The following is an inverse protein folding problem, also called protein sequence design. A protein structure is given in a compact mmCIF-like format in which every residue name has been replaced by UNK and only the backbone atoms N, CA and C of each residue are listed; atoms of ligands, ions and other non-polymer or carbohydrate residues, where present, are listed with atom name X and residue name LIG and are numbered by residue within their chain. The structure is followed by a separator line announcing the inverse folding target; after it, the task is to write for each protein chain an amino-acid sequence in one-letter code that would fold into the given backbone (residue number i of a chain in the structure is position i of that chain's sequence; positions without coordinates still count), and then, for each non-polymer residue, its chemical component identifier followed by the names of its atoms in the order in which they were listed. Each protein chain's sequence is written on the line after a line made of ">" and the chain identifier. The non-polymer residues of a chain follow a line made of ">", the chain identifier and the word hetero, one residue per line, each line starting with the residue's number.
data_IF_676149564422
#
_entry.id   IF_676149564422
#
_cell.length_a   1.000
_cell.length_b   1.000
_cell.length_c   1.000
_cell.angle_alpha   90.00
_cell.angle_beta   90.00
_cell.angle_gamma   90.00
#
_symmetry.space_group_name_H-M   'P 1'
#
loop_
_entity.id
_entity.type
_entity.pdbx_description
1 polymer ?
#
# COMPACT_ATOMS: atom_id res chain seq x y z
N UNK A 1 -11.51 -16.25 -5.31
CA UNK A 1 -10.20 -15.44 -5.90
C UNK A 1 -9.37 -14.37 -5.21
N UNK A 2 -8.07 -14.48 -5.22
CA UNK A 2 -7.22 -14.23 -3.97
C UNK A 2 -6.68 -12.57 -4.54
N UNK A 3 -6.61 -12.01 -3.15
CA UNK A 3 -6.71 -10.77 -3.02
C UNK A 3 -5.29 -10.38 -3.76
N UNK A 4 -5.11 -9.34 -3.87
CA UNK A 4 -3.86 -8.53 -4.03
C UNK A 4 -2.53 -7.64 -3.62
N UNK A 5 -3.70 -7.11 -2.47
CA UNK A 5 -3.14 -5.57 -2.15
C UNK A 5 -3.44 -5.70 -0.69
N UNK A 6 -2.78 -5.43 0.06
CA UNK A 6 -2.68 -5.60 2.10
C UNK A 6 -3.20 -3.92 2.20
N UNK A 7 -3.92 -3.75 2.52
CA UNK A 7 -4.32 -1.91 3.61
C UNK A 7 -3.59 -2.06 4.94
N UNK A 8 -2.38 -1.34 5.07
CA UNK A 8 -2.09 -1.23 6.39
C UNK A 8 -2.98 -0.84 7.50
N UNK A 9 -3.35 -0.84 8.50
CA UNK A 9 -3.81 -0.39 9.95
C UNK A 9 -3.75 0.75 9.77
N UNK A 10 -2.84 1.91 9.39
CA UNK A 10 -2.86 3.01 9.67
C UNK A 10 -3.41 3.90 8.31
N UNK A 11 -4.26 3.17 7.68
CA UNK A 11 -4.67 3.60 6.25
C UNK A 11 -6.17 3.44 6.55
N UNK A 12 -7.57 4.35 5.93
CA UNK A 12 -8.73 4.61 6.10
C UNK A 12 -9.32 3.22 5.92
N UNK A 13 -9.90 2.86 7.10
CA UNK A 13 -10.20 1.15 6.96
C UNK A 13 -11.82 1.49 6.25
N UNK A 14 -12.62 2.44 5.94
CA UNK A 14 -13.69 2.31 5.25
C UNK A 14 -13.27 3.71 4.25
N UNK A 15 -13.00 3.35 2.94
CA UNK A 15 -12.63 3.95 2.03
C UNK A 15 -13.08 3.39 0.14
N UNK A 16 -13.65 3.90 -0.25
CA UNK A 16 -14.04 3.13 -1.65
C UNK A 16 -13.11 2.64 -2.64
N UNK A 17 -12.03 2.83 -2.12
CA UNK A 17 -10.81 2.47 -3.02
C UNK A 17 -10.30 1.21 -2.99
N UNK A 18 -10.78 0.84 -1.88
CA UNK A 18 -10.41 -0.77 -0.78
C UNK A 18 -11.19 -2.01 -1.18
N UNK A 19 -12.78 -1.23 -1.73
CA UNK A 19 -13.98 -2.33 -2.00
C UNK A 19 -13.43 -3.61 -2.78
N UNK A 20 -13.75 -4.51 -3.02
CA UNK A 20 -14.37 -5.77 -3.79
C UNK A 20 -12.94 -6.55 -2.93
N UNK A 21 -12.97 -7.72 -3.74
CA UNK A 21 -12.23 -8.74 -3.49
C UNK A 21 -10.10 -8.68 -3.66
N UNK A 22 -9.77 -7.71 -4.32
CA UNK A 22 -8.59 -7.65 -4.27
C UNK A 22 -8.06 -7.10 -3.26
N UNK A 23 -8.08 -5.80 -2.08
CA UNK A 23 -8.06 -5.73 -0.91
C UNK A 23 -8.15 -6.07 0.21
N UNK A 24 -7.60 -7.07 0.77
CA UNK A 24 -7.42 -6.61 2.12
C UNK A 24 -7.32 -5.95 3.32
N UNK A 25 -8.05 -5.47 4.21
CA UNK A 25 -7.51 -4.48 5.30
C UNK A 25 -7.10 -5.06 6.09
N UNK A 26 -5.69 -4.71 6.96
CA UNK A 26 -5.03 -5.18 7.98
C UNK A 26 -6.18 -4.77 9.03
N UNK A 27 -6.66 -4.85 9.21
CA UNK A 27 -7.51 -4.69 10.58
C UNK A 27 -8.64 -6.37 10.23
N UNK A 28 -8.64 -6.09 9.17
CA UNK A 28 -9.92 -7.62 9.31
C UNK A 28 -8.65 -8.95 9.64
N UNK A 29 -7.39 -8.84 9.46
CA UNK A 29 -6.86 -9.92 9.48
C UNK A 29 -5.63 -10.23 10.49
N UNK A 30 -5.46 -8.84 11.13
CA UNK A 30 -4.38 -8.62 12.56
C UNK A 30 -4.14 -7.59 12.76
N UNK A 31 -4.93 -6.84 13.05
CA UNK A 31 -4.66 -5.41 13.70
C UNK A 31 -3.68 -4.69 14.70
N UNK A 32 -2.88 -5.77 15.18
CA UNK A 32 -1.81 -6.14 16.01
C UNK A 32 -0.35 -6.74 15.46
N UNK A 33 -0.50 -6.84 14.44
CA UNK A 33 0.72 -7.50 13.76
C UNK A 33 1.51 -6.31 13.53
N UNK A 34 2.58 -7.03 13.53
CA UNK A 34 4.64 -6.71 13.72
C UNK A 34 4.53 -6.16 12.25
N UNK A 35 5.42 -5.60 11.87
CA UNK A 35 5.67 -5.40 10.49
C UNK A 35 6.70 -6.92 10.18
N UNK A 36 6.87 -6.97 10.44
CA UNK A 36 7.43 -8.90 10.06
C UNK A 36 6.50 -9.56 9.95
N UNK A 37 5.57 -9.75 10.44
CA UNK A 37 4.76 -10.74 10.15
C UNK A 37 3.42 -9.71 9.21
N UNK A 38 3.48 -8.46 8.76
CA UNK A 38 2.85 -8.18 7.46
C UNK A 38 4.11 -8.61 6.37
N UNK A 39 4.69 -8.30 6.42
CA UNK A 39 5.98 -8.55 5.86
C UNK A 39 5.78 -10.00 5.09
N UNK A 40 5.52 -11.11 6.15
CA UNK A 40 6.18 -12.43 5.93
C UNK A 40 4.38 -12.98 5.24
N UNK A 41 3.36 -12.25 5.80
CA UNK A 41 2.24 -12.82 5.28
C UNK A 41 1.82 -12.07 3.71
N UNK A 42 2.37 -11.11 3.55
CA UNK A 42 2.56 -10.46 1.95
C UNK A 42 3.41 -10.91 0.94
N UNK A 43 4.41 -11.72 1.69
CA UNK A 43 5.82 -12.49 0.81
C UNK A 43 5.00 -13.91 0.57
N UNK A 44 4.50 -14.24 1.45
CA UNK A 44 4.11 -15.82 1.35
C UNK A 44 2.56 -15.81 0.04
N UNK A 45 1.61 -15.04 0.48
CA UNK A 45 0.62 -14.78 -0.76
C UNK A 45 0.67 -13.74 -1.38
N UNK A 46 2.08 -13.24 -2.24
CA UNK A 46 2.16 -12.46 -3.69
C UNK A 46 1.05 -11.34 -3.29
N UNK A 47 0.94 -10.29 -1.68
CA UNK A 47 0.48 -9.00 -1.85
C UNK A 47 1.40 -7.80 -2.16
N UNK A 48 0.82 -6.81 -2.36
CA UNK A 48 1.28 -5.85 -2.55
C UNK A 48 1.18 -4.85 -1.33
N UNK A 49 1.89 -4.31 -0.36
CA UNK A 49 1.52 -3.51 1.03
C UNK A 49 0.96 -2.38 0.40
N UNK A 50 0.22 -1.25 0.65
CA UNK A 50 -0.41 -0.13 -0.13
C UNK A 50 -0.28 0.53 2.61
N UNK A 51 0.95 1.41 2.34
CA UNK A 51 1.42 2.00 3.61
C UNK A 51 1.63 3.48 3.66
N UNK A 52 1.45 3.85 4.74
CA UNK A 52 2.66 5.24 5.39
C UNK A 52 3.58 5.07 5.69
N UNK A 53 4.06 3.84 6.33
CA UNK A 53 5.35 3.26 6.84
C UNK A 53 6.38 3.57 6.28
N UNK A 54 7.05 4.59 6.25
CA UNK A 54 8.62 4.28 5.73
C UNK A 54 9.89 3.07 5.86
N UNK A 55 9.35 2.21 6.90
CA UNK A 55 9.59 0.81 7.17
C UNK A 55 9.68 -0.01 5.82
N UNK A 56 8.60 -0.26 5.47
CA UNK A 56 8.31 -1.04 4.16
C UNK A 56 8.93 -0.66 3.17
N UNK A 57 8.85 0.81 2.66
CA UNK A 57 9.61 1.01 2.08
C UNK A 57 11.15 1.12 2.16
N UNK A 58 11.53 1.27 3.00
CA UNK A 58 13.24 1.02 3.13
C UNK A 58 13.25 -0.31 3.07
N UNK A 59 12.55 -1.58 3.56
CA UNK A 59 13.06 -2.71 3.30
C UNK A 59 12.95 -2.98 1.60
N UNK A 60 12.23 -3.14 0.98
CA UNK A 60 11.49 -3.43 -0.16
C UNK A 60 12.81 -3.20 -1.19
N UNK A 61 13.78 -2.13 -0.62
CA UNK A 61 15.09 -1.49 -1.40
C UNK A 61 16.22 -2.35 -1.72
N UNK A 62 16.38 -3.27 0.02
CA UNK A 62 16.96 -4.32 -0.31
C UNK A 62 16.49 -5.57 -0.64
N UNK A 63 15.67 -5.98 -1.14
CA UNK A 63 14.65 -7.32 -1.17
C UNK A 63 13.94 -7.19 -2.82
N UNK A 64 14.21 -8.72 -2.80
CA UNK A 64 13.16 -8.58 -4.34
C UNK A 64 11.85 -9.00 -3.76
N UNK A 65 10.40 -8.39 -4.56
CA UNK A 65 8.98 -8.73 -4.39
C UNK A 65 9.09 -10.48 -4.74
N UNK A 66 8.08 -11.00 -4.07
CA UNK A 66 7.32 -10.12 -3.39
C UNK A 66 7.56 -10.01 -1.89
N UNK A 67 7.33 -9.04 -1.26
CA UNK A 67 5.39 -8.33 -1.59
C UNK A 67 6.74 -6.94 -2.53
N UNK A 68 5.35 -6.74 -3.20
CA UNK A 68 5.73 -4.84 -3.59
C UNK A 68 5.16 -3.93 -2.25
N UNK A 69 5.41 -2.58 -2.45
CA UNK A 69 5.53 -1.58 -1.65
C UNK A 69 4.64 -0.62 -2.82
N UNK A 70 3.51 -0.05 -1.13
CA UNK A 70 2.92 1.38 -2.18
C UNK A 70 2.99 2.30 -1.28
N UNK A 71 4.07 3.04 -0.78
CA UNK A 71 4.33 4.09 0.27
C UNK A 71 3.48 5.31 -0.12
N UNK A 72 2.60 5.81 0.67
CA UNK A 72 1.80 7.44 0.60
C UNK A 72 2.34 8.32 1.65
N UNK A 73 3.10 9.08 0.87
CA UNK A 73 3.45 10.04 1.47
C UNK A 73 3.28 11.54 1.99
N UNK A 74 1.85 11.66 1.72
CA UNK A 74 1.49 13.12 1.66
C UNK A 74 1.72 14.05 2.72
N UNK A 75 2.28 13.12 4.07
CA UNK A 75 2.21 13.76 5.09
C UNK A 75 0.76 13.85 5.92
N UNK A 76 0.48 14.95 6.54
CA UNK A 76 -0.27 15.26 7.69
C UNK A 76 -1.51 15.89 6.57
N UNK A 77 -2.69 15.22 6.43
CA UNK A 77 -3.84 16.06 5.49
C UNK A 77 -5.28 15.69 6.29
N UNK A 78 -5.87 16.29 5.31
CA UNK A 78 -7.59 15.87 6.77
C UNK A 78 -8.28 14.96 5.04
N UNK A 79 -8.83 14.32 6.18
CA UNK A 79 -9.78 12.82 5.39
C UNK A 79 -10.04 13.33 4.09
N UNK A 80 -10.93 14.46 4.29
CA UNK A 80 -11.17 14.77 2.97
C UNK A 80 -10.29 14.92 1.46
N UNK A 81 -9.27 15.62 1.66
CA UNK A 81 -8.48 16.08 0.72
C UNK A 81 -7.17 14.85 0.35
N UNK A 82 -7.50 13.76 1.33
CA UNK A 82 -6.56 12.30 1.23
C UNK A 82 -7.86 11.96 0.42
N UNK A 83 -8.91 11.57 0.77
CA UNK A 83 -9.75 10.69 -0.11
C UNK A 83 -9.67 11.44 -1.76
N UNK A 84 -9.77 12.90 -1.97
CA UNK A 84 -10.12 13.71 -3.27
C UNK A 84 -8.32 13.04 -3.84
N UNK A 85 -7.53 13.44 -3.26
CA UNK A 85 -6.45 13.63 -4.22
C UNK A 85 -5.99 11.36 -4.58
N UNK A 86 -6.51 10.71 -3.49
CA UNK A 86 -6.04 9.13 -3.45
C UNK A 86 -6.80 8.84 -4.74
N UNK A 87 -8.04 9.18 -4.91
CA UNK A 87 -9.28 9.12 -5.76
C UNK A 87 -8.49 9.55 -7.38
N UNK A 88 -8.26 10.84 -7.65
CA UNK A 88 -7.64 11.45 -8.79
C UNK A 88 -6.73 10.00 -9.35
N UNK A 89 -5.40 10.01 -8.14
CA UNK A 89 -4.62 9.29 -8.79
C UNK A 89 -4.26 7.46 -8.25
N UNK A 90 -5.14 7.31 -7.91
CA UNK A 90 -5.33 5.44 -7.56
C UNK A 90 -5.28 4.62 -8.91
N UNK A 91 -5.26 5.15 -10.23
CA UNK A 91 -5.20 4.18 -11.21
C UNK A 91 -4.18 3.99 -12.17
N UNK A 92 -3.33 5.20 -11.75
CA UNK A 92 -2.16 5.55 -12.36
C UNK A 92 -1.21 4.88 -11.23
N UNK A 93 -1.64 4.82 -10.13
CA UNK A 93 -0.47 4.17 -8.82
C UNK A 93 -0.60 2.45 -9.14
N UNK A 94 -1.79 2.21 -9.52
CA UNK A 94 -1.50 0.80 -9.64
C UNK A 94 -1.25 0.27 -10.63
N UNK A 95 -1.62 0.53 -12.07
CA UNK A 95 -0.90 1.12 -12.73
C UNK A 95 1.17 0.54 -12.43
N UNK A 96 1.64 1.99 -12.64
CA UNK A 96 3.02 1.82 -12.09
C UNK A 96 3.43 0.20 -10.87
N UNK A 97 2.87 0.19 -10.04
CA UNK A 97 2.31 -0.97 -9.08
C UNK A 97 2.83 -1.93 -9.36
N UNK A 98 1.96 -2.76 -10.45
CA UNK A 98 1.91 -3.73 -11.31
C UNK A 98 3.92 -3.97 -11.90
N UNK A 99 4.76 -2.86 -12.63
CA UNK A 99 5.50 -3.64 -12.96
C UNK A 99 6.77 -2.64 -12.33
N UNK A 100 6.43 -2.66 -11.29
CA UNK A 100 7.65 -1.99 -10.26
C UNK A 100 7.58 -2.19 -8.83
N UNK A 101 8.87 -2.54 -7.82
CA UNK A 101 8.92 -3.09 -6.61
C UNK A 101 8.28 -1.98 -5.49
N UNK A 102 8.09 -0.72 -5.56
CA UNK A 102 8.38 -0.05 -4.85
C UNK A 102 7.61 1.52 -6.26
N UNK A 103 6.42 2.04 -4.92
CA UNK A 103 5.75 3.14 -5.88
C UNK A 103 5.53 4.07 -4.89
N UNK A 104 6.66 5.31 -4.58
CA UNK A 104 6.32 6.56 -4.06
C UNK A 104 5.03 7.44 -4.01
N UNK A 105 4.28 7.55 -3.79
CA UNK A 105 3.04 8.37 -3.83
C UNK A 105 3.14 9.67 -2.89
N UNK A 106 3.42 10.85 -4.15
CA UNK A 106 3.54 11.96 -3.38
C UNK A 106 2.42 12.81 -3.43
N UNK A 107 1.88 14.42 -2.68
CA UNK A 107 1.19 15.48 -3.06
C UNK A 107 1.64 15.61 -4.73
N UNK A 108 2.42 15.71 -4.88
CA UNK A 108 2.37 16.96 -6.45
C UNK A 108 2.93 15.44 -7.53
N UNK A 109 3.57 14.28 -6.98
CA UNK A 109 4.19 13.20 -7.91
C UNK A 109 4.23 11.81 -7.82
N UNK A 110 4.10 11.33 -8.46
CA UNK A 110 4.81 9.61 -8.35
C UNK A 110 6.05 8.91 -8.70
N UNK A 111 6.68 8.55 -7.76
CA UNK A 111 7.86 7.83 -8.41
C UNK A 111 7.97 6.30 -8.43
N UNK A 112 8.56 6.04 -9.31
CA UNK A 112 8.45 4.55 -9.38
C UNK A 112 10.07 3.92 -9.52
N UNK A 113 10.05 2.51 -8.51
CA UNK A 113 11.37 2.21 -8.93
C UNK A 113 11.28 0.60 -8.77
N UNK A 114 12.17 0.39 -9.76
CA UNK A 114 12.15 -1.08 -9.75
C UNK A 114 13.34 -2.33 -9.14
#
# INVERSE_FOLDING_TARGET
>A
KMAKYLVDVNLPYRFSLWKGDDYIHQTDIGDEWTDEQIWNYCKENNLTIITKDADFSNRIIFHEPPPKVIHIRFGNMKIRDFFTLMTAIWEDVIDLSESHKLVNVFRDRIEAIE
#
